data_IF_350382166171
#
_entry.id   IF_350382166171
#
_cell.length_a   1.000
_cell.length_b   1.000
_cell.length_c   1.000
_cell.angle_alpha   90.00
_cell.angle_beta   90.00
_cell.angle_gamma   90.00
#
_symmetry.space_group_name_H-M   'P 1'
#
loop_
_entity.id
_entity.type
_entity.pdbx_description
1 polymer ?
#
# COMPACT_ATOMS: atom_id res chain seq x y z
N UNK A 1 2.94 8.98 10.18
CA UNK A 1 1.94 8.14 8.96
C UNK A 1 2.19 8.84 7.52
N UNK A 2 3.08 8.99 6.54
CA UNK A 2 3.41 9.62 5.67
C UNK A 2 3.60 8.50 4.47
N UNK A 3 3.20 9.06 3.05
CA UNK A 3 3.60 8.56 1.81
C UNK A 3 2.94 9.21 1.08
N UNK A 4 3.62 8.75 -0.29
CA UNK A 4 3.06 9.60 -1.75
C UNK A 4 3.00 8.17 -2.35
N UNK A 5 2.30 8.43 -3.55
CA UNK A 5 1.33 7.83 -4.50
C UNK A 5 1.82 8.35 -6.12
N UNK A 6 2.02 7.78 -6.89
CA UNK A 6 1.75 8.21 -8.23
C UNK A 6 1.64 6.76 -9.21
N UNK A 7 0.34 7.12 -10.15
CA UNK A 7 0.08 6.61 -11.26
C UNK A 7 0.58 6.95 -12.43
N UNK A 8 1.19 5.62 -13.63
CA UNK A 8 1.81 6.35 -14.46
C UNK A 8 1.83 4.91 -15.30
N UNK A 9 1.06 5.03 -16.74
CA UNK A 9 1.17 3.84 -17.89
C UNK A 9 0.39 2.18 -17.13
N UNK A 10 -0.82 2.69 -16.30
CA UNK A 10 -1.34 1.56 -15.50
C UNK A 10 -0.32 0.60 -14.31
N UNK A 11 0.75 1.61 -13.72
CA UNK A 11 1.24 1.35 -12.75
C UNK A 11 0.89 1.98 -11.26
N UNK A 12 1.03 2.20 -10.45
CA UNK A 12 0.60 2.58 -9.30
C UNK A 12 1.54 1.97 -7.89
N UNK A 13 2.48 3.58 -8.00
CA UNK A 13 3.50 3.39 -7.08
C UNK A 13 2.89 3.83 -5.55
N UNK A 14 3.44 3.65 -4.64
CA UNK A 14 2.65 4.09 -3.47
C UNK A 14 3.73 3.53 -2.21
N UNK A 15 4.58 5.22 -1.82
CA UNK A 15 5.66 5.10 -1.17
C UNK A 15 5.77 5.14 0.32
N UNK A 16 5.95 4.18 1.31
CA UNK A 16 5.57 4.54 2.34
C UNK A 16 6.78 5.14 3.08
N UNK A 17 6.73 5.92 3.92
CA UNK A 17 7.79 6.53 5.42
C UNK A 17 7.86 5.92 6.86
N UNK A 18 8.47 5.84 7.30
CA UNK A 18 8.46 5.52 8.52
C UNK A 18 8.51 4.40 9.22
N UNK A 19 7.84 4.50 10.20
CA UNK A 19 7.54 2.73 10.55
C UNK A 19 5.65 2.63 10.56
N UNK A 20 5.90 1.25 10.22
CA UNK A 20 4.45 0.62 9.87
C UNK A 20 4.34 -0.59 11.13
N UNK A 21 3.87 -0.03 12.10
CA UNK A 21 3.28 -0.91 13.35
C UNK A 21 1.44 -0.72 13.22
N UNK A 22 1.28 -1.33 14.53
CA UNK A 22 -0.38 -1.73 14.42
C UNK A 22 -1.26 -0.35 14.51
N UNK A 23 -0.19 0.54 15.02
CA UNK A 23 -0.94 2.02 15.10
C UNK A 23 -1.13 2.65 13.96
N UNK A 24 -0.23 1.96 12.45
CA UNK A 24 -1.17 2.82 11.51
C UNK A 24 -1.61 2.22 10.68
N UNK A 25 -0.95 0.58 10.38
CA UNK A 25 -1.40 -0.27 9.33
C UNK A 25 -2.81 -0.70 8.73
N UNK A 26 -3.81 -0.03 9.87
CA UNK A 26 -5.02 -0.01 9.47
C UNK A 26 -5.39 1.41 8.72
N UNK A 27 -4.80 2.15 8.83
CA UNK A 27 -5.04 3.14 8.01
C UNK A 27 -4.12 3.05 6.41
N UNK A 28 -3.33 2.82 6.52
CA UNK A 28 -2.46 2.67 5.56
C UNK A 28 -3.32 1.33 4.75
N UNK A 29 -3.58 0.31 5.20
CA UNK A 29 -4.52 -0.68 4.30
C UNK A 29 -5.72 -0.23 3.54
N UNK A 30 -6.02 1.15 4.14
CA UNK A 30 -7.51 1.46 3.47
C UNK A 30 -7.31 2.19 2.59
N UNK A 31 -5.84 3.06 2.95
CA UNK A 31 -5.92 4.07 1.89
C UNK A 31 -5.01 3.52 0.80
N UNK A 32 -4.37 2.29 0.30
CA UNK A 32 -3.97 1.36 -0.12
C UNK A 32 -5.09 1.14 -1.17
N UNK A 33 -5.89 0.22 -0.21
CA UNK A 33 -7.17 -0.17 -0.89
C UNK A 33 -8.47 0.66 -1.42
N UNK A 34 -7.99 1.80 -1.20
CA UNK A 34 -9.07 3.04 -1.73
C UNK A 34 -8.28 3.42 -3.09
N UNK A 35 -6.88 3.43 -3.39
CA UNK A 35 -6.14 3.70 -4.41
C UNK A 35 -6.24 2.93 -5.30
N UNK A 36 -6.24 1.65 -4.53
CA UNK A 36 -6.64 0.40 -6.04
C UNK A 36 -7.59 0.44 -6.44
N UNK A 37 -8.77 0.78 -5.46
CA UNK A 37 -10.18 0.37 -6.62
C UNK A 37 -10.45 2.04 -7.14
N UNK A 38 -9.77 3.26 -6.83
CA UNK A 38 -9.99 4.27 -7.56
C UNK A 38 -9.37 4.31 -9.19
N UNK A 39 -7.93 3.77 -9.01
CA UNK A 39 -7.47 3.38 -10.21
C UNK A 39 -7.43 2.59 -11.13
N UNK A 40 -7.60 1.22 -10.22
CA UNK A 40 -7.76 0.08 -10.83
C UNK A 40 -6.38 0.07 -11.68
N UNK A 41 -5.32 -0.20 -10.99
CA UNK A 41 -3.81 -0.56 -12.09
C UNK A 41 -3.64 -1.68 -12.24
N UNK A 42 -2.69 -2.04 -13.17
CA UNK A 42 -2.58 -3.05 -13.32
C UNK A 42 -1.38 -3.68 -12.68
N UNK A 43 -0.60 -2.57 -12.04
CA UNK A 43 0.54 -3.09 -11.58
C UNK A 43 0.58 -2.31 -9.99
N UNK A 44 0.57 -3.01 -8.78
CA UNK A 44 0.75 -1.91 -7.57
C UNK A 44 2.05 -2.43 -7.26
N UNK A 45 3.04 -1.33 -7.16
CA UNK A 45 4.32 -1.15 -6.28
C UNK A 45 4.31 -0.41 -4.82
N UNK A 46 4.89 -1.02 -4.02
CA UNK A 46 4.49 -1.15 -2.77
C UNK A 46 5.63 -0.55 -1.92
N UNK A 47 6.85 0.57 -2.30
CA UNK A 47 7.93 1.27 -2.11
C UNK A 47 7.90 0.94 -0.29
N UNK A 48 9.28 0.29 -0.11
CA UNK A 48 9.53 0.09 1.51
C UNK A 48 10.57 1.14 1.75
N UNK A 49 11.31 1.78 0.87
CA UNK A 49 12.56 2.31 0.85
C UNK A 49 12.73 3.36 2.20
N UNK A 50 12.01 4.06 2.42
CA UNK A 50 12.04 5.16 3.47
C UNK A 50 11.21 4.04 4.83
N UNK A 51 11.37 3.42 4.77
CA UNK A 51 10.72 2.65 5.61
C UNK A 51 11.48 1.89 6.75
N UNK A 52 11.63 2.78 7.95
CA UNK A 52 12.54 2.12 9.21
C UNK A 52 11.95 0.58 9.89
N UNK A 53 10.80 0.71 9.88
CA UNK A 53 10.23 -0.43 10.88
C UNK A 53 8.83 -0.84 10.62
N UNK A 54 8.80 -2.33 10.75
CA UNK A 54 7.39 -3.19 10.05
C UNK A 54 7.71 -4.14 11.35
N UNK A 55 6.37 -4.13 12.08
CA UNK A 55 5.86 -5.07 12.11
C UNK A 55 5.24 -6.27 12.03
N UNK A 56 4.48 -7.44 12.26
CA UNK A 56 3.40 -8.12 11.82
C UNK A 56 2.44 -7.30 10.98
N UNK A 57 1.90 -6.38 11.95
CA UNK A 57 0.89 -5.85 11.38
C UNK A 57 1.38 -4.81 9.67
N UNK A 58 2.23 -4.34 9.73
CA UNK A 58 2.92 -4.16 8.43
C UNK A 58 3.06 -5.00 7.76
N UNK A 59 2.96 -6.24 7.73
CA UNK A 59 3.19 -7.61 6.76
C UNK A 59 1.73 -7.08 5.92
N UNK A 60 0.79 -7.47 6.96
CA UNK A 60 -0.46 -7.74 6.99
C UNK A 60 -0.90 -6.34 5.66
N UNK A 61 -0.34 -5.21 5.68
CA UNK A 61 -0.69 -3.90 4.60
C UNK A 61 -0.46 -4.96 3.13
N UNK A 62 1.15 -5.73 3.15
CA UNK A 62 1.06 -6.02 1.74
C UNK A 62 0.42 -6.81 1.27
N UNK A 63 -0.10 -7.62 2.32
CA UNK A 63 -1.31 -8.78 2.27
C UNK A 63 -2.34 -8.77 1.58
N UNK A 64 -2.66 -7.58 2.23
CA UNK A 64 -4.14 -6.95 1.98
C UNK A 64 -4.35 -6.53 0.58
N UNK A 65 -2.92 -5.78 0.47
CA UNK A 65 -2.94 -5.08 -1.09
C UNK A 65 -2.99 -5.94 -2.40
N UNK A 66 -2.08 -7.15 -1.95
CA UNK A 66 -2.20 -8.44 -2.90
C UNK A 66 -3.17 -8.75 -3.30
N UNK A 67 -4.01 -9.05 -2.02
CA UNK A 67 -5.61 -9.24 -2.05
C UNK A 67 -6.54 -8.54 -2.40
N UNK A 68 -6.36 -7.26 -2.87
CA UNK A 68 -7.76 -6.44 -3.38
C UNK A 68 -6.88 -6.23 -4.90
N UNK A 69 -5.76 -6.25 -5.15
CA UNK A 69 -5.25 -6.12 -6.46
C UNK A 69 -6.05 -7.89 -7.52
N UNK A 70 -5.66 -8.47 -6.58
CA UNK A 70 -6.18 -10.01 -7.28
C UNK A 70 -7.41 -10.30 -7.35
N UNK A 71 -8.52 -9.67 -6.74
CA UNK A 71 -9.80 -9.39 -6.85
C UNK A 71 -10.46 -8.91 -8.02
N UNK A 72 -11.23 -9.84 -8.93
CA UNK A 72 -11.58 -9.37 -10.05
C UNK A 72 -12.53 -7.90 -9.92
N UNK A 73 -13.61 -7.95 -9.00
CA UNK A 73 -14.43 -7.88 -8.82
C UNK A 73 -14.37 -5.82 -8.57
#
# INVERSE_FOLDING_TARGET
MYFTSFLENGKLTIALTGEIDHHCAKAYIQIISSKIEAYMPQVCVLDFHEVTFVDSSGIAVVINARAELNNPE
#
